data_IF_022810870063
#
_entry.id   IF_022810870063
#
_cell.length_a   1.000
_cell.length_b   1.000
_cell.length_c   1.000
_cell.angle_alpha   90.00
_cell.angle_beta   90.00
_cell.angle_gamma   90.00
#
_symmetry.space_group_name_H-M   'P 1'
#
loop_
_entity.id
_entity.type
_entity.pdbx_description
1 polymer ?
#
# COMPACT_ATOMS: atom_id res chain seq x y z
N UNK A 1 1.77 -2.86 -24.69
CA UNK A 1 2.80 -1.56 -24.04
C UNK A 1 4.06 -2.18 -23.29
N UNK A 2 5.27 -2.36 -23.22
CA UNK A 2 6.11 -2.87 -21.97
C UNK A 2 5.42 -1.80 -20.53
N UNK A 3 5.85 -2.50 -19.66
CA UNK A 3 5.41 -2.10 -18.00
C UNK A 3 5.77 -0.50 -18.19
N UNK A 4 7.12 -0.73 -18.06
CA UNK A 4 8.26 0.56 -18.33
C UNK A 4 7.48 1.83 -18.97
N UNK A 5 6.87 1.45 -20.21
CA UNK A 5 6.37 2.85 -20.94
C UNK A 5 5.40 2.92 -20.36
N UNK A 6 4.43 1.80 -19.51
CA UNK A 6 3.41 2.22 -18.83
C UNK A 6 3.13 3.05 -17.50
N UNK A 7 4.01 2.71 -16.69
CA UNK A 7 5.27 3.57 -15.65
C UNK A 7 5.35 5.09 -16.32
N UNK A 8 6.21 4.70 -16.99
CA UNK A 8 6.69 6.62 -17.80
C UNK A 8 4.90 7.57 -17.97
N UNK A 9 4.25 6.89 -18.50
CA UNK A 9 3.29 7.36 -19.31
C UNK A 9 2.44 7.81 -17.95
N UNK A 10 2.18 6.75 -16.66
CA UNK A 10 1.54 6.83 -15.33
C UNK A 10 2.28 8.00 -14.46
N UNK A 11 3.64 7.90 -14.94
CA UNK A 11 4.30 9.49 -13.74
C UNK A 11 4.07 10.45 -14.39
N UNK A 12 4.15 10.79 -15.58
CA UNK A 12 3.55 11.95 -16.72
C UNK A 12 2.62 12.59 -16.95
N UNK A 13 1.46 11.98 -16.80
CA UNK A 13 -0.65 11.88 -16.22
C UNK A 13 -0.20 12.42 -14.91
N UNK A 14 0.51 11.53 -13.97
CA UNK A 14 0.38 12.71 -12.72
C UNK A 14 1.25 13.73 -12.12
N UNK A 15 2.80 13.65 -12.70
CA UNK A 15 3.19 15.08 -13.15
C UNK A 15 2.40 16.27 -13.55
N UNK A 16 1.59 15.82 -14.77
CA UNK A 16 1.40 17.50 -14.97
C UNK A 16 -0.35 17.49 -14.17
N UNK A 17 -0.97 16.46 -13.53
CA UNK A 17 -2.13 16.84 -12.78
C UNK A 17 -1.62 17.70 -11.69
N UNK A 18 -0.51 17.04 -11.01
CA UNK A 18 0.04 17.75 -9.76
C UNK A 18 0.35 19.15 -10.26
N UNK A 19 0.71 19.20 -10.85
CA UNK A 19 1.51 20.41 -11.83
C UNK A 19 0.45 21.61 -11.67
N UNK A 20 -0.75 20.58 -11.93
CA UNK A 20 -2.04 22.01 -12.24
C UNK A 20 -3.19 21.86 -11.51
N UNK A 21 -3.18 21.00 -10.23
CA UNK A 21 -3.76 21.48 -8.96
C UNK A 21 -2.44 21.39 -7.56
N UNK A 22 -1.56 22.04 -7.75
CA UNK A 22 -0.05 22.16 -6.60
C UNK A 22 -1.11 23.45 -6.30
N UNK A 23 -1.83 24.10 -6.38
CA UNK A 23 -2.19 25.27 -5.37
C UNK A 23 -3.45 24.88 -4.44
N UNK A 24 -4.39 23.49 -4.49
CA UNK A 24 -5.61 23.19 -4.37
C UNK A 24 -5.07 22.91 -2.81
N UNK A 25 -5.80 23.29 -1.92
CA UNK A 25 -5.73 22.23 -0.45
C UNK A 25 -5.50 21.08 -0.47
N UNK A 26 -4.83 20.57 0.82
CA UNK A 26 -4.98 19.02 0.50
C UNK A 26 -6.54 17.98 0.40
N UNK A 27 -7.32 18.88 1.46
CA UNK A 27 -8.91 18.68 1.08
C UNK A 27 -9.44 18.66 -0.13
N UNK A 28 -9.28 19.50 -1.66
CA UNK A 28 -9.86 19.30 -2.20
C UNK A 28 -8.82 18.13 -3.80
N UNK A 29 -7.39 18.74 -3.26
CA UNK A 29 -6.59 17.54 -4.03
C UNK A 29 -6.63 16.73 -4.05
N UNK A 30 -6.64 15.78 -2.95
CA UNK A 30 -6.49 14.28 -2.55
C UNK A 30 -7.90 13.95 -3.04
N UNK A 31 -8.97 14.26 -2.66
CA UNK A 31 -10.45 13.51 -3.97
C UNK A 31 -10.53 13.89 -5.30
N UNK A 32 -9.93 14.44 -5.66
CA UNK A 32 -9.30 14.45 -7.20
C UNK A 32 -8.55 13.77 -7.69
N UNK A 33 -7.29 13.62 -7.25
CA UNK A 33 -6.14 12.88 -7.15
C UNK A 33 -7.03 11.64 -7.28
N UNK A 34 -7.51 10.80 -6.09
CA UNK A 34 -7.96 9.71 -5.78
C UNK A 34 -9.00 9.32 -7.19
N UNK A 35 -9.61 10.15 -7.75
CA UNK A 35 -10.84 10.08 -8.66
C UNK A 35 -9.96 9.78 -10.08
N UNK A 36 -9.10 11.04 -10.64
CA UNK A 36 -8.38 10.72 -11.82
C UNK A 36 -7.23 9.83 -11.77
N UNK A 37 -6.66 8.89 -10.60
CA UNK A 37 -6.22 7.63 -10.57
C UNK A 37 -6.84 6.72 -10.66
N UNK A 38 -8.15 6.49 -10.36
CA UNK A 38 -8.93 5.70 -10.50
C UNK A 38 -9.71 5.23 -12.17
N UNK A 39 -10.08 6.29 -12.64
CA UNK A 39 -9.91 6.81 -14.11
C UNK A 39 -9.09 6.09 -15.22
N UNK A 40 -8.30 6.57 -14.61
CA UNK A 40 -6.18 6.51 -15.16
C UNK A 40 -6.14 5.13 -15.23
N UNK A 41 -6.48 4.64 -14.19
CA UNK A 41 -5.62 2.97 -13.36
C UNK A 41 -4.06 3.40 -13.08
N UNK A 42 -4.24 4.30 -12.47
CA UNK A 42 -2.42 5.08 -12.18
C UNK A 42 -1.87 4.62 -11.00
N UNK A 43 -1.69 3.28 -10.50
CA UNK A 43 -1.14 2.97 -9.77
C UNK A 43 -0.10 3.78 -9.29
N UNK A 44 0.93 4.58 -9.69
CA UNK A 44 1.70 5.58 -8.97
C UNK A 44 1.18 6.84 -8.03
N UNK A 45 -0.18 7.29 -8.72
CA UNK A 45 -0.50 8.47 -8.47
C UNK A 45 -1.45 8.08 -6.80
N UNK A 46 -2.39 6.79 -7.02
CA UNK A 46 -3.23 6.30 -5.92
C UNK A 46 -2.72 5.94 -4.97
N UNK A 47 -0.83 5.19 -4.92
CA UNK A 47 -0.07 4.74 -4.17
C UNK A 47 0.41 6.34 -3.10
N UNK A 48 1.13 7.41 -3.93
CA UNK A 48 1.08 8.55 -3.46
C UNK A 48 0.36 8.86 -2.77
N UNK A 49 -1.18 9.01 -3.09
CA UNK A 49 -2.13 9.01 -2.06
C UNK A 49 -2.39 8.29 -1.04
N UNK A 50 -2.18 7.47 -0.83
CA UNK A 50 -2.13 6.21 0.37
C UNK A 50 -1.23 6.74 1.22
N UNK A 51 0.26 7.16 1.12
CA UNK A 51 1.41 7.00 1.49
C UNK A 51 1.31 8.42 2.02
N UNK A 52 0.45 9.57 1.67
CA UNK A 52 -0.25 10.89 2.10
C UNK A 52 -1.16 10.67 3.31
N UNK A 53 -2.06 9.70 2.76
CA UNK A 53 -2.92 9.60 3.82
C UNK A 53 -2.40 8.45 5.67
N UNK A 54 -1.69 7.81 5.32
CA UNK A 54 -1.06 6.79 6.39
C UNK A 54 0.04 8.15 6.84
N UNK A 55 0.77 9.45 6.16
CA UNK A 55 1.58 10.01 6.69
C UNK A 55 0.61 11.10 7.89
N UNK A 56 -0.75 10.95 7.53
CA UNK A 56 -1.63 12.40 8.24
C UNK A 56 -2.69 10.84 9.16
N UNK A 57 -2.32 10.18 9.18
CA UNK A 57 -2.87 9.51 10.05
C UNK A 57 -4.12 8.50 9.79
N UNK A 58 -4.41 9.16 8.58
CA UNK A 58 -5.67 8.57 7.78
C UNK A 58 -5.80 6.98 7.03
N UNK A 59 -5.24 6.34 8.46
CA UNK A 59 -5.01 4.93 7.64
C UNK A 59 -5.91 3.67 7.32
N UNK A 60 -7.45 4.44 7.75
CA UNK A 60 -8.13 3.45 7.00
C UNK A 60 -8.49 4.22 5.18
N UNK A 61 -8.32 5.35 4.95
CA UNK A 61 -8.01 6.05 3.55
C UNK A 61 -6.61 5.55 2.71
N UNK A 62 -5.84 5.40 3.58
CA UNK A 62 -4.51 4.39 3.21
C UNK A 62 -4.84 3.14 2.67
N UNK A 63 -5.05 2.19 3.73
CA UNK A 63 -5.37 1.21 2.75
C UNK A 63 -6.49 0.90 1.42
N UNK A 64 -7.49 1.84 1.65
CA UNK A 64 -8.39 1.53 0.98
C UNK A 64 -7.17 1.93 -0.51
N UNK A 65 -6.86 3.05 -0.44
CA UNK A 65 -5.51 3.17 -1.77
C UNK A 65 -4.77 2.17 -1.89
N UNK A 66 -4.24 1.48 -1.35
CA UNK A 66 -2.73 0.86 -1.33
C UNK A 66 -3.45 -0.48 -1.91
N UNK A 67 -4.94 -0.60 -1.23
CA UNK A 67 -5.63 -1.89 -2.10
C UNK A 67 -6.08 -1.43 -3.50
N UNK A 68 -6.59 -0.58 -3.69
CA UNK A 68 -6.73 -0.25 -5.01
C UNK A 68 -5.73 -0.07 -5.80
N UNK A 69 -4.42 0.49 -5.67
CA UNK A 69 -3.40 0.42 -6.35
C UNK A 69 -2.31 -0.89 -6.37
N UNK A 70 -2.59 -2.00 -5.74
CA UNK A 70 -2.76 -3.38 -6.30
C UNK A 70 -3.29 -4.37 -7.36
N UNK A 71 -4.19 -3.65 -7.37
CA UNK A 71 -5.16 -3.94 -9.09
C UNK A 71 -4.86 -3.08 -10.12
N UNK A 72 -3.63 -2.05 -9.76
CA UNK A 72 -3.23 -1.48 -11.31
C UNK A 72 -2.10 -1.57 -11.30
N UNK A 73 -1.22 -2.55 -10.99
CA UNK A 73 -0.21 -2.41 -10.98
C UNK A 73 -0.43 -4.15 -11.76
N UNK A 74 0.91 -4.48 -12.59
CA UNK A 74 1.19 -5.81 -13.03
C UNK A 74 2.62 -6.63 -12.49
N UNK A 75 3.71 -5.65 -12.55
CA UNK A 75 4.78 -6.32 -11.64
C UNK A 75 4.15 -6.89 -10.45
N UNK A 76 4.85 -7.89 -10.09
CA UNK A 76 5.02 -8.05 -8.58
C UNK A 76 5.71 -8.08 -7.52
N UNK A 77 6.89 -6.97 -8.15
CA UNK A 77 7.82 -6.15 -7.37
C UNK A 77 6.72 -4.71 -6.81
N UNK A 78 6.01 -3.99 -8.00
CA UNK A 78 5.47 -2.80 -7.55
C UNK A 78 4.01 -3.62 -6.22
N UNK A 79 3.14 -4.61 -6.80
CA UNK A 79 2.10 -5.07 -6.16
C UNK A 79 3.18 -5.15 -4.63
N UNK A 80 4.33 -6.06 -4.60
CA UNK A 80 5.17 -6.29 -3.35
C UNK A 80 5.41 -5.16 -2.44
N UNK A 81 5.62 -4.08 -3.02
CA UNK A 81 6.21 -2.50 -2.38
C UNK A 81 4.61 -2.32 -1.75
N UNK A 82 3.26 -2.29 -2.61
CA UNK A 82 1.96 -1.73 -2.19
C UNK A 82 1.69 -2.37 -0.07
N UNK A 83 1.68 -3.88 -1.23
CA UNK A 83 1.35 -5.28 0.03
C UNK A 83 2.32 -4.48 1.21
N UNK A 84 3.14 -4.31 1.53
CA UNK A 84 4.62 -3.86 2.72
C UNK A 84 3.80 -2.42 3.26
N UNK A 85 3.14 -1.32 2.43
CA UNK A 85 2.69 0.00 2.80
C UNK A 85 0.91 -0.32 3.77
N UNK A 86 0.37 -1.71 2.80
CA UNK A 86 -0.59 -1.74 3.19
C UNK A 86 -0.61 -2.60 4.85
N UNK A 87 0.30 -3.19 4.80
CA UNK A 87 0.09 -4.02 5.86
C UNK A 87 0.73 -3.44 7.32
N UNK A 88 1.79 -2.72 7.44
CA UNK A 88 1.77 -1.54 8.17
C UNK A 88 0.53 -0.72 8.59
N UNK A 89 0.15 -0.11 7.55
CA UNK A 89 -1.14 0.48 7.86
C UNK A 89 -2.24 -0.16 8.58
N UNK A 90 -2.65 -1.79 8.46
CA UNK A 90 -3.09 -2.42 8.80
C UNK A 90 -2.93 -3.05 10.60
N UNK A 91 -1.52 -2.67 11.12
CA UNK A 91 -0.39 -3.17 12.14
C UNK A 91 -0.84 -1.59 12.95
N UNK A 92 -0.75 -0.37 12.71
CA UNK A 92 -1.13 0.82 13.03
C UNK A 92 -2.63 1.09 13.25
N UNK A 93 -3.36 0.19 12.74
CA UNK A 93 -5.00 0.11 13.18
C UNK A 93 -5.25 -1.19 14.36
N UNK A 94 -4.29 -1.38 14.54
CA UNK A 94 -4.54 -2.36 15.65
C UNK A 94 -5.00 -3.77 15.16
N UNK A 95 -4.23 -4.14 13.96
CA UNK A 95 -4.99 -5.12 13.10
C UNK A 95 -3.76 -5.76 12.57
N UNK A 96 -3.40 -6.63 13.10
CA UNK A 96 -1.75 -7.33 12.97
C UNK A 96 -2.11 -8.60 11.96
N UNK A 97 -3.55 -9.26 12.53
CA UNK A 97 -3.30 -10.69 11.90
C UNK A 97 -4.16 -10.32 9.99
N UNK A 98 -4.87 -9.38 10.33
CA UNK A 98 -4.95 -8.60 8.25
C UNK A 98 -4.09 -8.61 7.99
N UNK A 99 -2.98 -7.69 8.38
CA UNK A 99 -1.38 -7.28 7.99
C UNK A 99 -0.52 -8.91 7.23
N UNK A 100 -0.47 -10.18 8.29
CA UNK A 100 0.02 -11.53 8.13
C UNK A 100 -0.92 -11.78 7.06
N UNK A 101 -1.90 -11.70 7.20
CA UNK A 101 -2.64 -12.45 6.10
C UNK A 101 -2.91 -12.09 4.94
N UNK A 102 -2.18 -10.66 4.25
CA UNK A 102 -2.30 -10.13 2.97
C UNK A 102 -0.37 -10.71 2.68
N UNK A 103 0.34 -10.64 3.86
CA UNK A 103 1.57 -10.33 3.29
C UNK A 103 1.62 -12.28 2.94
N UNK A 104 1.03 -13.10 3.90
CA UNK A 104 0.77 -13.93 3.40
C UNK A 104 0.28 -14.51 1.93
N UNK A 105 -1.02 -13.76 1.40
CA UNK A 105 -1.35 -13.75 0.18
C UNK A 105 -0.40 -13.55 -0.89
N UNK A 106 0.17 -12.35 -0.58
CA UNK A 106 0.97 -11.86 -1.66
C UNK A 106 2.48 -12.77 -2.27
N UNK A 107 3.09 -13.41 -0.73
CA UNK A 107 4.00 -14.71 -0.55
C UNK A 107 3.79 -15.72 -2.02
N UNK A 108 2.50 -16.09 -1.71
CA UNK A 108 2.13 -17.56 -2.15
C UNK A 108 1.63 -16.95 -3.57
N UNK A 109 2.19 -15.95 -4.57
CA UNK A 109 1.87 -15.36 -6.09
C UNK A 109 3.36 -15.14 -6.15
N UNK A 110 3.85 -14.67 -5.52
CA UNK A 110 5.35 -14.14 -6.07
C UNK A 110 6.51 -14.68 -5.04
N UNK A 111 6.71 -15.50 -4.96
CA UNK A 111 7.74 -16.00 -3.54
C UNK A 111 9.14 -15.49 -3.80
N UNK A 112 9.38 -15.47 -4.92
CA UNK A 112 11.07 -15.39 -5.08
C UNK A 112 11.54 -13.87 -6.01
N UNK A 113 10.14 -12.82 -5.68
CA UNK A 113 10.25 -11.54 -6.19
C UNK A 113 11.65 -10.75 -4.87
N UNK A 114 12.47 -10.27 -5.59
CA UNK A 114 13.19 -9.23 -5.17
C UNK A 114 12.53 -8.86 -3.85
N UNK A 115 11.43 -8.40 -3.46
CA UNK A 115 11.07 -7.69 -2.26
C UNK A 115 10.37 -8.59 -1.02
N UNK A 116 10.62 -10.25 -1.60
CA UNK A 116 9.64 -11.13 -0.67
C UNK A 116 10.80 -11.59 0.69
N UNK A 117 11.45 -11.18 0.79
CA UNK A 117 12.77 -11.45 2.28
C UNK A 117 12.01 -10.56 2.58
N UNK A 118 11.75 -8.55 2.38
CA UNK A 118 11.31 -7.79 3.53
C UNK A 118 10.49 -8.17 3.78
N UNK A 119 9.13 -8.85 3.07
CA UNK A 119 7.79 -9.52 3.32
C UNK A 119 7.91 -10.12 4.53
N UNK A 120 8.49 -11.24 4.26
CA UNK A 120 8.63 -12.47 5.30
C UNK A 120 9.14 -12.17 6.82
N UNK A 121 10.14 -10.90 6.77
CA UNK A 121 10.44 -10.58 7.99
C UNK A 121 9.75 -9.54 8.82
N UNK A 122 9.24 -8.63 8.06
CA UNK A 122 7.80 -7.98 8.34
C UNK A 122 6.67 -8.69 9.22
N UNK A 123 6.23 -9.97 8.13
CA UNK A 123 5.47 -11.22 8.77
C UNK A 123 6.13 -11.90 10.18
N UNK A 124 7.29 -11.93 9.99
CA UNK A 124 7.80 -12.62 11.58
C UNK A 124 7.82 -11.73 12.75
N UNK A 125 8.30 -10.26 12.34
CA UNK A 125 7.88 -9.23 13.17
C UNK A 125 6.69 -8.96 13.97
N UNK A 126 5.81 -8.91 12.77
CA UNK A 126 4.56 -9.15 13.21
C UNK A 126 3.49 -10.08 13.96
N UNK A 127 4.07 -11.18 14.13
CA UNK A 127 4.02 -12.55 14.68
C UNK A 127 4.42 -12.54 16.04
N UNK A 128 5.56 -12.08 16.02
CA UNK A 128 6.12 -12.09 17.34
C UNK A 128 5.95 -11.22 18.57
N UNK A 129 4.99 -9.79 17.79
CA UNK A 129 4.28 -8.90 18.58
C UNK A 129 3.27 -9.63 19.13
N UNK A 130 2.12 -9.87 17.76
CA UNK A 130 0.92 -10.81 18.86
C UNK A 130 1.47 -11.63 19.56
N UNK A 131 2.11 -12.66 19.24
CA UNK A 131 2.43 -13.51 20.29
C UNK A 131 2.80 -12.99 22.17
N UNK A 132 4.00 -11.75 22.10
CA UNK A 132 3.90 -11.17 23.42
C UNK A 132 2.68 -10.28 23.19
N UNK A 133 1.83 -9.89 23.22
CA UNK A 133 0.72 -9.20 23.63
C UNK A 133 -0.56 -10.04 23.83
N UNK A 134 -0.27 -11.31 23.72
CA UNK A 134 -1.69 -12.40 24.23
C UNK A 134 -1.01 -13.33 25.66
N UNK A 135 -1.63 -12.20 26.42
CA UNK A 135 -1.35 -13.02 27.84
C UNK A 135 -1.50 -14.33 28.21
N UNK A 136 -0.17 -14.74 28.37
CA UNK A 136 -0.27 -16.40 29.18
C UNK A 136 -1.05 -16.64 29.72
N UNK A 137 -2.02 -16.97 29.30
CA UNK A 137 -3.18 -17.62 30.19
C UNK A 137 -2.81 -18.88 30.96
N UNK A 138 -1.51 -18.72 32.49
CA UNK A 138 -1.47 -19.66 32.69
C UNK A 138 -2.20 -19.43 34.22
N UNK A 139 -3.69 -20.23 34.47
CA UNK A 139 -3.84 -20.84 35.30
C UNK A 139 -3.41 -22.26 35.53
N UNK A 140 -3.09 -22.32 36.77
CA UNK A 140 -2.73 -23.72 36.98
C UNK A 140 -3.52 -24.81 37.66
#
# INVERSE_FOLDING_TARGET
>A
KSEAAKNTSNWKTYHEFAVKNATHPATEFRPLARQTASETRNGPMIEDIGLMEARDGNLSAATDCFRQARTFYSSHDDVLRVVLEEADAWVKQSKPKRAVDLIRSALRTAPDAPAAPLLRKFEEDVERAISQDTPSDSRG
#
